data_IF_762968813588
#
_entry.id   IF_762968813588
#
_cell.length_a   1.000
_cell.length_b   1.000
_cell.length_c   1.000
_cell.angle_alpha   90.00
_cell.angle_beta   90.00
_cell.angle_gamma   90.00
#
_symmetry.space_group_name_H-M   'P 1'
#
loop_
_entity.id
_entity.type
_entity.pdbx_description
1 polymer ?
#
# COMPACT_ATOMS: atom_id res chain seq x y z
N UNK A 1 3.37 -8.63 -7.36
CA UNK A 1 3.05 -9.01 -5.76
C UNK A 1 2.17 -9.56 -5.92
N UNK A 2 1.69 -9.13 -5.58
CA UNK A 2 -0.40 -9.19 -5.34
C UNK A 2 -1.04 -10.70 -5.97
N UNK A 3 -0.23 -10.75 -7.29
CA UNK A 3 -0.55 -12.07 -7.96
C UNK A 3 0.01 -13.77 -7.02
N UNK A 4 1.52 -13.46 -6.22
CA UNK A 4 2.19 -14.35 -5.56
C UNK A 4 1.14 -14.71 -4.04
N UNK A 5 0.18 -13.44 -4.02
CA UNK A 5 -0.43 -13.77 -2.78
C UNK A 5 -1.74 -14.20 -2.36
N UNK A 6 -2.11 -14.60 -3.76
CA UNK A 6 -3.48 -15.43 -4.11
C UNK A 6 -3.31 -16.79 -4.63
N UNK A 7 -2.46 -16.92 -5.18
CA UNK A 7 -2.08 -18.35 -5.73
C UNK A 7 -1.11 -19.40 -4.62
N UNK A 8 -1.08 -18.61 -3.40
CA UNK A 8 -0.35 -19.43 -2.05
C UNK A 8 -1.36 -20.42 -1.62
N UNK A 9 -0.76 -21.56 -1.54
CA UNK A 9 -1.61 -22.93 -1.03
C UNK A 9 -1.53 -23.11 0.05
N UNK A 10 -1.98 -22.30 1.29
CA UNK A 10 -1.67 -22.20 2.91
C UNK A 10 -3.20 -22.19 2.76
N UNK A 11 -4.24 -23.00 3.81
CA UNK A 11 -5.44 -22.84 4.20
C UNK A 11 -5.66 -21.99 5.15
N UNK A 12 -4.50 -21.92 5.63
CA UNK A 12 -4.87 -20.70 6.87
C UNK A 12 -4.30 -19.51 6.52
N UNK A 13 -5.11 -18.61 6.36
CA UNK A 13 -4.80 -17.18 6.50
C UNK A 13 -3.56 -16.33 6.97
N UNK A 14 -3.12 -16.45 8.07
CA UNK A 14 -2.24 -15.84 8.80
C UNK A 14 -0.71 -16.60 8.35
N UNK A 15 -0.61 -17.66 7.80
CA UNK A 15 0.55 -18.35 7.39
C UNK A 15 0.63 -17.49 5.68
N UNK A 16 -0.24 -16.56 4.72
CA UNK A 16 0.06 -16.52 4.04
C UNK A 16 0.66 -15.10 4.11
N UNK A 17 0.04 -14.96 5.45
CA UNK A 17 0.68 -13.06 5.92
C UNK A 17 1.92 -13.13 6.45
N UNK A 18 2.66 -14.50 7.21
CA UNK A 18 3.83 -15.19 7.34
C UNK A 18 4.59 -14.83 6.38
N UNK A 19 4.36 -15.81 5.41
CA UNK A 19 4.59 -15.68 3.63
C UNK A 19 5.35 -14.69 3.26
N UNK A 20 4.52 -13.03 3.47
CA UNK A 20 4.66 -11.97 2.51
C UNK A 20 6.04 -11.23 3.56
N UNK A 21 5.65 -11.48 4.87
CA UNK A 21 6.98 -10.46 5.52
C UNK A 21 8.23 -10.63 4.77
N UNK A 22 8.52 -11.39 4.32
CA UNK A 22 9.43 -12.39 3.78
C UNK A 22 10.04 -11.14 2.57
N UNK A 23 9.19 -10.84 1.72
CA UNK A 23 8.95 -10.56 0.38
C UNK A 23 9.08 -8.93 0.57
N UNK A 24 7.88 -8.21 1.86
CA UNK A 24 7.40 -7.12 1.92
C UNK A 24 8.18 -6.04 2.93
N UNK A 25 8.98 -6.94 3.98
CA UNK A 25 9.03 -6.64 4.83
C UNK A 25 10.87 -6.01 4.55
N UNK A 26 11.52 -4.55 5.46
CA UNK A 26 12.76 -3.96 4.96
C UNK A 26 13.36 -4.61 5.85
N UNK A 27 14.23 -5.50 5.23
CA UNK A 27 15.38 -6.50 6.23
C UNK A 27 14.68 -7.78 6.32
N UNK A 28 14.38 -8.31 6.21
CA UNK A 28 13.78 -9.97 6.60
C UNK A 28 15.10 -10.95 6.50
N UNK A 29 15.17 -11.05 8.43
CA UNK A 29 16.08 -12.28 8.72
C UNK A 29 15.05 -13.36 8.93
N UNK A 30 15.04 -14.58 8.72
CA UNK A 30 14.61 -16.07 8.88
C UNK A 30 13.43 -16.00 10.49
N UNK A 31 12.26 -15.79 10.56
CA UNK A 31 11.44 -15.99 11.84
C UNK A 31 11.17 -17.50 11.48
N UNK A 32 11.73 -18.73 10.98
CA UNK A 32 11.30 -19.99 10.78
C UNK A 32 11.67 -20.93 12.00
N UNK A 33 11.28 -21.12 12.44
CA UNK A 33 11.44 -22.20 13.68
C UNK A 33 10.43 -22.98 13.77
N UNK A 34 10.40 -23.90 12.82
CA UNK A 34 9.97 -24.46 12.36
C UNK A 34 10.04 -25.84 13.84
N UNK A 35 9.06 -26.06 14.78
CA UNK A 35 9.71 -27.62 15.66
C UNK A 35 8.87 -28.47 15.16
N UNK A 36 9.97 -29.17 14.22
CA UNK A 36 9.78 -30.40 13.69
C UNK A 36 9.78 -31.11 14.60
N UNK A 37 8.36 -32.36 15.11
CA UNK A 37 8.61 -33.21 16.23
C UNK A 37 9.38 -34.04 15.20
N UNK A 38 10.64 -34.34 15.49
CA UNK A 38 11.41 -35.81 15.41
C UNK A 38 10.73 -36.90 16.23
N UNK A 39 9.36 -37.80 16.02
CA UNK A 39 9.73 -38.58 17.15
C UNK A 39 10.73 -39.48 16.02
N UNK A 40 11.81 -39.94 16.68
CA UNK A 40 12.85 -40.58 16.13
C UNK A 40 13.29 -41.58 17.58
N UNK A 41 12.89 -42.60 17.65
CA UNK A 41 13.67 -43.84 18.24
C UNK A 41 15.10 -43.79 18.82
N UNK A 42 15.76 -43.83 20.21
CA UNK A 42 17.45 -44.83 20.22
C UNK A 42 18.08 -44.25 19.12
N UNK A 43 18.84 -43.91 19.73
CA UNK A 43 20.67 -44.76 20.09
C UNK A 43 21.22 -44.11 20.97
N UNK A 44 21.91 -44.88 22.11
CA UNK A 44 23.04 -44.61 23.17
C UNK A 44 24.10 -44.27 22.71
N UNK A 45 24.91 -43.42 22.81
CA UNK A 45 26.25 -43.89 23.30
C UNK A 45 27.00 -41.94 23.25
N UNK A 46 27.94 -42.02 24.54
CA UNK A 46 29.09 -41.26 24.57
C UNK A 46 28.77 -40.13 25.29
N UNK A 47 28.92 -39.66 26.76
CA UNK A 47 29.77 -38.39 27.12
C UNK A 47 31.62 -38.17 26.52
N UNK A 48 31.61 -37.00 26.51
CA UNK A 48 32.80 -36.22 26.81
C UNK A 48 32.23 -34.50 27.03
N UNK A 49 32.66 -34.53 28.71
CA UNK A 49 32.77 -33.01 29.02
C UNK A 49 33.78 -31.92 28.75
N UNK A 50 33.22 -30.80 27.70
CA UNK A 50 34.49 -29.47 27.85
C UNK A 50 34.08 -28.37 28.48
N UNK A 51 34.01 -27.96 29.70
CA UNK A 51 33.54 -26.74 30.00
C UNK A 51 34.58 -25.65 29.42
N UNK A 52 34.26 -24.57 28.92
CA UNK A 52 34.76 -23.61 28.32
C UNK A 52 33.54 -22.40 28.75
N UNK A 53 34.07 -21.48 30.08
CA UNK A 53 33.41 -20.39 30.74
C UNK A 53 34.10 -19.30 29.66
N UNK A 54 33.45 -18.68 28.66
CA UNK A 54 34.00 -17.06 28.33
C UNK A 54 32.78 -16.31 28.60
N UNK A 55 32.64 -15.59 29.77
CA UNK A 55 31.95 -14.55 29.91
C UNK A 55 32.79 -13.50 28.77
N UNK A 56 31.62 -12.88 28.14
CA UNK A 56 31.89 -11.43 27.20
C UNK A 56 30.63 -10.74 27.72
N UNK A 57 31.14 -9.74 27.98
CA UNK A 57 30.30 -8.15 28.28
C UNK A 57 30.98 -7.78 26.62
N UNK A 58 29.39 -7.67 26.05
CA UNK A 58 29.69 -7.26 24.94
C UNK A 58 28.75 -6.17 24.69
N UNK A 59 28.78 -4.02 24.59
CA UNK A 59 28.00 -3.55 24.76
C UNK A 59 26.60 -3.24 23.43
N UNK A 60 26.06 -3.76 23.33
CA UNK A 60 24.88 -3.78 22.13
C UNK A 60 24.29 -2.67 21.43
N UNK A 61 24.64 -2.05 20.70
CA UNK A 61 23.98 -0.93 20.03
C UNK A 61 22.64 -1.31 19.93
N UNK A 62 21.91 -0.47 20.30
CA UNK A 62 20.47 -0.36 20.42
C UNK A 62 19.31 -0.19 18.72
N UNK A 63 20.09 -1.27 17.74
CA UNK A 63 19.24 -0.73 16.80
C UNK A 63 19.03 -2.35 15.73
N UNK A 64 18.61 -3.50 16.75
CA UNK A 64 17.78 -4.68 16.37
C UNK A 64 16.80 -4.44 16.52
N UNK A 65 16.05 -4.08 15.25
CA UNK A 65 14.58 -4.39 14.99
C UNK A 65 14.20 -5.79 14.98
N UNK A 66 13.80 -6.09 16.37
CA UNK A 66 12.68 -7.24 16.97
C UNK A 66 11.93 -7.44 15.81
N UNK A 67 12.20 -8.66 14.77
CA UNK A 67 10.77 -9.23 13.83
C UNK A 67 9.86 -9.79 15.12
N UNK A 68 8.90 -8.89 15.43
CA UNK A 68 7.76 -9.94 15.75
C UNK A 68 7.36 -11.12 15.96
N UNK A 69 7.80 -11.46 16.88
CA UNK A 69 7.54 -13.25 17.13
C UNK A 69 5.73 -13.47 16.89
N UNK A 70 6.01 -14.30 16.00
CA UNK A 70 4.66 -14.66 14.96
C UNK A 70 4.39 -15.35 16.25
N UNK A 71 2.67 -15.45 16.38
CA UNK A 71 2.05 -16.35 16.98
C UNK A 71 1.01 -16.73 16.00
N UNK A 72 0.82 -18.26 16.05
CA UNK A 72 -0.27 -18.86 15.76
C UNK A 72 -1.52 -18.24 16.24
N UNK A 73 -1.75 -17.71 16.91
CA UNK A 73 -2.73 -16.93 17.54
C UNK A 73 -3.73 -16.12 17.24
N UNK A 74 -2.67 -15.30 16.85
CA UNK A 74 -2.87 -14.02 16.40
C UNK A 74 -4.22 -13.80 14.58
N UNK A 75 -5.06 -13.01 14.73
CA UNK A 75 -5.93 -12.98 13.66
C UNK A 75 -4.91 -12.44 12.58
N UNK A 76 -5.31 -13.27 11.32
CA UNK A 76 -4.35 -12.81 10.09
C UNK A 76 -4.80 -10.76 9.62
N UNK A 77 -6.09 -10.35 9.81
CA UNK A 77 -5.61 -8.92 10.19
C UNK A 77 -4.86 -8.28 11.35
N UNK A 78 -4.52 -8.77 12.31
CA UNK A 78 -3.48 -8.39 13.36
C UNK A 78 -2.16 -8.51 12.70
N UNK A 79 -1.53 -9.77 11.98
CA UNK A 79 -0.53 -9.91 11.60
C UNK A 79 -0.19 -9.28 9.92
N UNK A 80 -1.65 -8.97 9.12
CA UNK A 80 -1.80 -7.87 8.51
C UNK A 80 -1.21 -6.81 8.98
N UNK A 81 -2.02 -6.20 10.21
CA UNK A 81 -1.61 -4.58 10.44
C UNK A 81 -0.38 -4.33 10.73
N UNK A 82 0.82 -5.39 11.50
CA UNK A 82 1.72 -5.83 11.72
C UNK A 82 2.54 -5.99 10.71
N UNK A 83 2.43 -6.33 9.20
CA UNK A 83 3.32 -6.37 8.54
C UNK A 83 2.97 -5.14 8.02
N UNK A 84 2.07 -4.63 7.34
CA UNK A 84 1.66 -2.98 7.03
C UNK A 84 3.02 -1.92 7.66
N UNK A 85 3.01 -2.14 9.08
CA UNK A 85 3.79 -1.38 9.92
C UNK A 85 4.66 -1.40 9.41
N UNK A 86 5.49 -2.26 9.03
CA UNK A 86 7.29 -2.86 8.73
C UNK A 86 7.69 -2.65 7.33
N UNK A 87 6.34 -2.71 6.28
CA UNK A 87 6.58 -3.17 4.91
C UNK A 87 7.19 -1.94 4.27
N UNK A 88 7.91 -1.82 3.10
CA UNK A 88 8.76 -0.95 2.29
C UNK A 88 7.56 -0.15 1.72
N UNK A 89 8.36 1.21 1.74
CA UNK A 89 7.38 2.07 1.32
C UNK A 89 6.76 2.08 -0.23
N UNK A 90 7.59 1.56 -0.62
CA UNK A 90 7.36 1.23 -2.24
C UNK A 90 5.97 0.26 -2.54
N UNK A 91 5.90 -1.22 -1.23
CA UNK A 91 5.20 -2.09 -1.64
C UNK A 91 3.45 -1.40 -1.00
N UNK A 92 3.65 -0.13 0.16
CA UNK A 92 2.72 0.24 0.49
C UNK A 92 2.09 1.28 -0.12
N UNK A 93 2.87 1.93 -0.74
CA UNK A 93 2.57 2.46 -2.09
C UNK A 93 1.60 2.21 -3.16
N UNK A 94 1.93 0.70 -3.64
CA UNK A 94 1.26 -0.23 -4.15
C UNK A 94 -0.01 -0.60 -3.56
N UNK A 95 -0.43 -0.73 -2.66
CA UNK A 95 -1.75 -1.05 -1.89
C UNK A 95 -2.30 0.34 -1.57
N UNK A 96 -2.16 1.51 -1.24
CA UNK A 96 -2.62 2.24 -1.37
C UNK A 96 -3.32 3.10 -2.74
N UNK A 97 -2.57 2.65 -3.82
CA UNK A 97 -2.89 3.02 -5.19
C UNK A 97 -3.56 2.28 -5.60
N UNK A 98 -3.51 0.97 -5.63
CA UNK A 98 -4.31 -0.44 -6.14
C UNK A 98 -5.31 -0.91 -5.57
N UNK A 99 -5.80 -0.55 -4.12
CA UNK A 99 -6.94 -1.13 -3.36
C UNK A 99 -7.77 -0.04 -3.26
N UNK A 100 -8.68 -0.70 -4.50
CA UNK A 100 -10.04 0.52 -4.49
C UNK A 100 -11.05 0.90 -3.34
N UNK A 101 -11.33 -0.28 -2.35
CA UNK A 101 -11.88 -0.16 -1.33
C UNK A 101 -11.30 1.00 -0.52
N UNK A 102 -11.72 1.68 0.69
CA UNK A 102 -11.07 2.65 1.72
C UNK A 102 -10.79 1.52 2.96
N UNK A 103 -10.00 1.54 3.80
CA UNK A 103 -9.35 0.86 4.18
C UNK A 103 -10.48 1.11 6.06
N UNK A 104 -10.32 0.74 7.34
CA UNK A 104 -11.03 0.72 8.04
C UNK A 104 -10.96 2.19 8.57
N UNK A 105 -12.06 2.88 9.22
CA UNK A 105 -12.51 4.16 9.65
C UNK A 105 -10.85 4.65 10.46
N UNK A 106 -9.98 3.98 10.84
CA UNK A 106 -9.10 4.80 11.44
C UNK A 106 -7.79 4.92 10.36
N UNK A 107 -7.59 4.08 9.44
CA UNK A 107 -6.84 3.75 8.77
C UNK A 107 -7.26 3.87 7.22
N UNK A 108 -8.02 4.88 6.75
CA UNK A 108 -8.76 4.41 5.64
C UNK A 108 -8.20 4.15 4.48
N UNK A 109 -6.55 4.91 4.62
CA UNK A 109 -5.52 5.04 3.28
C UNK A 109 -4.86 3.34 3.03
N UNK A 110 -5.19 2.48 4.01
CA UNK A 110 -4.68 1.37 4.06
C UNK A 110 -5.76 0.09 3.64
N UNK A 111 -5.22 -0.44 2.81
CA UNK A 111 -6.54 -2.35 2.63
C UNK A 111 -6.61 -3.06 3.74
N UNK A 112 -7.46 -3.60 4.34
CA UNK A 112 -7.74 -4.93 5.50
C UNK A 112 -7.01 -6.07 4.69
N UNK A 113 -6.49 -7.51 5.69
CA UNK A 113 -6.64 -8.31 4.88
C UNK A 113 -7.57 -9.00 4.11
N UNK A 114 -8.85 -8.62 4.80
CA UNK A 114 -10.08 -9.56 4.21
C UNK A 114 -9.93 -8.43 2.63
N UNK A 115 -10.14 -7.03 2.55
CA UNK A 115 -9.82 -6.67 1.08
C UNK A 115 -9.15 -6.69 0.34
N UNK A 116 -7.59 -7.46 0.53
CA UNK A 116 -6.40 -7.76 -0.18
C UNK A 116 -6.76 -8.85 -0.57
N UNK A 117 -7.26 -9.74 0.00
CA UNK A 117 -7.61 -11.54 -0.53
C UNK A 117 -8.96 -10.84 -1.18
N UNK A 118 -9.54 -10.30 -1.39
CA UNK A 118 -10.59 -10.25 -2.36
C UNK A 118 -10.44 -9.40 -3.75
N UNK A 119 -10.56 -10.63 -4.47
CA UNK A 119 -9.82 -9.89 -6.22
C UNK A 119 -10.46 -8.73 -6.95
N UNK A 120 -11.41 -9.24 -6.36
CA UNK A 120 -12.98 -7.57 -6.75
C UNK A 120 -12.50 -6.01 -6.25
N UNK A 121 -11.42 -6.41 -4.91
CA UNK A 121 -11.15 -4.78 -4.44
C UNK A 121 -9.78 -4.32 -5.00
N UNK A 122 -9.59 -5.41 -5.77
CA UNK A 122 -7.74 -4.76 -6.34
C UNK A 122 -8.24 -3.93 -7.71
N UNK A 123 -7.90 -3.14 -8.05
CA UNK A 123 -7.85 -2.57 -9.21
C UNK A 123 -6.54 -3.13 -10.07
N UNK A 124 -7.06 -4.05 -11.50
CA UNK A 124 -7.14 -4.94 -11.90
C UNK A 124 -4.88 -4.68 -12.99
N UNK A 125 -4.64 -4.62 -12.45
CA UNK A 125 -2.97 -3.86 -12.71
C UNK A 125 -1.74 -4.31 -11.87
N UNK A 126 -2.17 -6.51 -11.99
CA UNK A 126 -1.90 -7.24 -11.79
C UNK A 126 -0.01 -7.24 -12.45
N UNK A 127 -0.14 -6.56 -13.61
CA UNK A 127 0.51 -6.94 -15.05
C UNK A 127 1.96 -5.84 -15.00
N UNK A 128 1.32 -4.22 -13.89
CA UNK A 128 2.32 -3.36 -13.92
C UNK A 128 3.94 -3.75 -13.10
N UNK A 129 4.63 -4.43 -13.85
CA UNK A 129 5.97 -4.33 -13.26
C UNK A 129 6.65 -2.94 -13.33
N UNK A 130 5.82 -1.90 -13.27
CA UNK A 130 6.07 -0.42 -12.94
C UNK A 130 6.34 -0.11 -11.40
N UNK A 131 7.83 0.36 -11.01
CA UNK A 131 8.13 0.77 -10.10
C UNK A 131 7.19 1.79 -9.91
N UNK A 132 6.62 1.87 -8.84
CA UNK A 132 6.14 3.81 -8.79
C UNK A 132 7.13 4.29 -8.06
N UNK A 133 7.66 5.37 -8.59
CA UNK A 133 8.38 6.23 -7.73
C UNK A 133 7.20 7.18 -6.56
N UNK A 134 6.79 5.87 -5.28
CA UNK A 134 5.88 7.12 -4.91
C UNK A 134 6.24 6.44 -3.66
N UNK A 135 6.13 7.41 -2.39
CA UNK A 135 6.51 6.97 -1.36
C UNK A 135 5.18 7.10 -0.30
N UNK A 136 4.62 6.20 0.18
CA UNK A 136 3.97 5.98 1.62
C UNK A 136 4.70 5.58 2.77
N UNK A 137 5.21 6.56 2.97
CA UNK A 137 6.43 6.66 4.64
C UNK A 137 5.38 6.56 5.74
N UNK A 138 6.51 5.74 6.68
CA UNK A 138 5.47 5.86 8.58
C UNK A 138 6.37 6.34 8.99
N UNK A 139 5.97 7.00 9.51
CA UNK A 139 6.76 7.42 10.95
C UNK A 139 6.76 6.76 11.59
N UNK A 140 8.09 6.12 12.02
CA UNK A 140 7.63 4.63 13.52
C UNK A 140 7.78 5.21 14.92
N UNK A 141 7.69 6.82 14.87
CA UNK A 141 8.08 7.03 16.24
C UNK A 141 6.66 7.73 16.61
N UNK A 142 5.48 8.13 15.67
CA UNK A 142 4.57 8.69 15.95
C UNK A 142 3.27 7.76 15.33
N UNK A 143 3.72 6.77 14.87
CA UNK A 143 2.96 6.19 13.93
C UNK A 143 2.39 6.42 12.85
N UNK A 144 2.31 7.45 12.56
CA UNK A 144 1.80 8.59 11.40
C UNK A 144 2.17 8.38 10.02
N UNK A 145 1.42 8.07 8.87
CA UNK A 145 1.75 7.59 8.00
C UNK A 145 1.70 8.87 6.91
N UNK A 146 2.41 9.17 5.76
CA UNK A 146 2.37 10.27 5.16
C UNK A 146 2.64 9.90 3.73
N UNK A 147 1.99 10.41 2.46
CA UNK A 147 2.58 10.55 1.19
C UNK A 147 3.46 11.40 0.59
N UNK A 148 3.99 11.40 0.17
CA UNK A 148 4.64 12.27 -0.75
C UNK A 148 5.07 12.32 -2.06
N UNK A 149 4.40 13.19 -2.50
CA UNK A 149 3.76 13.16 -3.90
C UNK A 149 2.88 14.57 -4.51
N UNK A 150 2.15 14.44 -5.33
CA UNK A 150 1.93 15.08 -6.30
C UNK A 150 -0.47 14.87 -5.93
N UNK A 151 -0.32 16.28 -4.95
CA UNK A 151 -1.94 16.80 -4.12
C UNK A 151 -2.63 17.70 -5.14
N UNK A 152 -3.71 17.64 -5.59
CA UNK A 152 -4.82 18.39 -5.89
C UNK A 152 -5.77 18.78 -5.02
N UNK A 153 -6.10 20.14 -4.38
CA UNK A 153 -6.64 20.15 -3.11
C UNK A 153 -7.84 20.02 -3.42
N UNK A 154 -8.95 20.31 -5.02
CA UNK A 154 -10.27 20.68 -5.22
C UNK A 154 -10.49 20.18 -6.75
N UNK A 155 -11.53 18.84 -6.83
CA UNK A 155 -12.00 18.03 -7.85
C UNK A 155 -12.81 17.96 -8.32
N UNK A 156 -13.94 17.91 -9.05
CA UNK A 156 -15.44 17.42 -9.53
C UNK A 156 -15.01 16.28 -9.70
N UNK A 157 -15.38 15.56 -9.45
CA UNK A 157 -15.57 13.84 -10.16
C UNK A 157 -17.09 13.59 -10.44
N UNK A 158 -17.42 13.15 -11.83
CA UNK A 158 -18.80 12.34 -12.19
C UNK A 158 -18.40 11.78 -12.84
N UNK A 159 -19.50 10.39 -12.98
CA UNK A 159 -19.99 9.12 -14.02
C UNK A 159 -19.41 7.72 -13.38
N UNK A 160 -18.65 8.03 -12.34
CA UNK A 160 -17.98 6.68 -11.89
C UNK A 160 -18.96 5.83 -10.69
N UNK A 161 -20.06 6.70 -10.22
CA UNK A 161 -21.32 6.38 -9.03
C UNK A 161 -21.50 5.35 -9.59
N UNK A 162 -22.28 5.01 -10.64
CA UNK A 162 -22.73 3.99 -11.36
C UNK A 162 -22.55 2.72 -11.42
N UNK A 163 -22.92 1.40 -11.10
CA UNK A 163 -22.63 0.30 -10.87
C UNK A 163 -23.06 -0.56 -12.11
N UNK A 164 -21.99 -0.32 -13.41
CA UNK A 164 -22.54 -1.05 -14.68
C UNK A 164 -20.91 -1.67 -14.88
N UNK A 165 -20.64 -2.41 -15.63
CA UNK A 165 -20.11 -3.42 -15.71
C UNK A 165 -18.19 -2.64 -16.04
N UNK A 166 -16.92 -2.88 -15.55
CA UNK A 166 -16.09 -2.19 -15.88
C UNK A 166 -15.50 -2.15 -17.36
N UNK A 167 -14.82 -1.12 -17.88
CA UNK A 167 -14.32 0.06 -16.91
C UNK A 167 -15.38 0.79 -17.01
N UNK A 168 -15.34 1.57 -15.82
CA UNK A 168 -16.28 2.62 -16.09
C UNK A 168 -15.71 3.76 -16.14
N UNK A 169 -16.35 4.49 -16.68
CA UNK A 169 -15.79 5.91 -17.01
C UNK A 169 -16.59 7.24 -17.00
N UNK A 170 -15.83 8.40 -16.28
CA UNK A 170 -17.05 9.13 -16.05
C UNK A 170 -15.72 10.74 -16.32
N UNK A 171 -15.44 11.50 -15.75
CA UNK A 171 -15.18 13.41 -15.97
C UNK A 171 -14.34 13.28 -14.66
N UNK A 172 -12.88 14.16 -14.66
CA UNK A 172 -12.55 15.01 -13.30
C UNK A 172 -12.38 16.52 -14.32
N UNK A 173 -13.21 16.86 -13.38
CA UNK A 173 -13.28 18.46 -13.86
C UNK A 173 -12.51 19.40 -12.58
N UNK A 174 -11.27 20.01 -13.46
CA UNK A 174 -10.55 21.16 -12.20
C UNK A 174 -10.48 22.29 -12.64
N UNK A 175 -10.47 23.18 -11.80
CA UNK A 175 -10.48 24.14 -12.13
C UNK A 175 -9.40 25.11 -11.97
N UNK A 176 -8.53 25.39 -12.52
CA UNK A 176 -7.58 26.11 -12.64
C UNK A 176 -7.27 27.46 -11.74
N UNK A 177 -5.86 27.93 -11.64
CA UNK A 177 -5.86 29.34 -11.00
C UNK A 177 -6.19 30.23 -11.65
N UNK A 178 -6.14 30.36 -12.83
CA UNK A 178 -6.65 31.35 -13.58
C UNK A 178 -8.15 30.92 -14.14
N UNK A 179 -8.45 30.27 -13.31
CA UNK A 179 -9.84 30.03 -13.57
C UNK A 179 -10.88 29.50 -14.90
N UNK A 180 -9.71 28.71 -15.82
CA UNK A 180 -10.37 28.13 -16.80
C UNK A 180 -10.93 26.87 -16.06
N UNK A 181 -11.53 26.16 -16.89
CA UNK A 181 -11.97 24.87 -16.68
C UNK A 181 -11.27 23.79 -17.10
N UNK A 182 -10.94 22.77 -17.04
CA UNK A 182 -10.66 21.58 -17.89
C UNK A 182 -11.33 20.01 -16.99
N UNK A 183 -11.11 19.67 -18.59
CA UNK A 183 -12.50 18.24 -18.31
C UNK A 183 -11.06 17.16 -18.65
N UNK A 184 -11.09 16.24 -17.98
CA UNK A 184 -10.16 14.96 -18.32
C UNK A 184 -11.03 13.87 -17.92
N UNK A 185 -11.30 12.53 -19.04
CA UNK A 185 -11.38 11.54 -18.85
C UNK A 185 -10.71 10.35 -17.95
N UNK A 186 -11.63 9.84 -16.93
CA UNK A 186 -11.23 9.28 -15.77
C UNK A 186 -11.44 7.74 -15.82
N UNK A 187 -11.38 6.60 -15.61
CA UNK A 187 -11.74 5.52 -15.51
C UNK A 187 -11.19 4.65 -14.67
N UNK A 188 -12.40 3.67 -13.96
CA UNK A 188 -11.98 2.70 -13.20
C UNK A 188 -12.33 1.19 -13.72
N UNK A 189 -11.22 0.42 -13.54
CA UNK A 189 -11.51 -1.13 -13.60
C UNK A 189 -11.97 -2.20 -12.11
N UNK A 190 -12.70 -1.10 -11.40
CA UNK A 190 -12.97 -1.63 -10.12
C UNK A 190 -14.57 -1.55 -9.69
N UNK A 191 -15.40 -2.18 -8.97
CA UNK A 191 -16.51 -1.91 -8.91
C UNK A 191 -17.34 -1.13 -7.39
N UNK A 192 -15.90 -0.94 -6.70
CA UNK A 192 -16.33 0.17 -5.59
C UNK A 192 -16.63 1.03 -5.91
N UNK A 193 -18.00 2.13 -6.20
CA UNK A 193 -18.67 2.78 -6.41
C UNK A 193 -18.01 4.54 -5.49
N UNK A 194 -17.78 5.35 -7.05
CA UNK A 194 -17.52 7.08 -6.17
C UNK A 194 -18.44 7.84 -6.56
N UNK A 195 -18.73 7.93 -5.50
CA UNK A 195 -20.18 9.39 -5.89
C UNK A 195 -19.70 10.55 -6.49
N UNK A 196 -20.35 11.20 -7.34
CA UNK A 196 -20.08 12.58 -7.93
C UNK A 196 -19.85 13.69 -6.57
N UNK A 197 -18.91 14.48 -7.00
CA UNK A 197 -19.01 15.24 -5.66
C UNK A 197 -17.20 15.69 -6.05
N UNK A 198 -17.30 16.52 -5.07
CA UNK A 198 -15.77 17.27 -4.51
C UNK A 198 -15.17 16.56 -3.87
N UNK A 199 -13.53 16.63 -4.51
CA UNK A 199 -12.75 15.34 -3.47
C UNK A 199 -11.52 15.90 -3.68
N UNK A 200 -10.34 15.62 -3.09
CA UNK A 200 -8.89 15.83 -2.96
C UNK A 200 -8.65 14.64 -3.86
N UNK A 201 -7.30 15.03 -4.61
CA UNK A 201 -7.01 13.79 -4.90
C UNK A 201 -5.36 13.96 -5.11
N UNK A 202 -4.56 12.47 -4.95
CA UNK A 202 -3.50 12.55 -4.76
C UNK A 202 -2.90 11.71 -5.79
N UNK A 203 -1.85 12.08 -6.85
CA UNK A 203 -1.64 11.19 -8.16
C UNK A 203 -0.40 10.94 -7.96
N UNK A 204 -0.11 9.34 -8.72
CA UNK A 204 1.46 8.72 -8.85
C UNK A 204 2.10 9.70 -9.71
N UNK A 205 3.24 10.01 -9.65
CA UNK A 205 4.62 10.85 -9.95
C UNK A 205 4.49 10.15 -11.55
N UNK A 206 4.76 8.86 -11.85
CA UNK A 206 5.13 9.00 -13.23
C UNK A 206 4.63 6.93 -13.28
N UNK A 207 4.04 6.53 -13.94
CA UNK A 207 4.34 5.08 -14.26
C UNK A 207 5.35 5.00 -15.93
N UNK A 208 5.91 3.97 -16.00
CA UNK A 208 6.91 3.68 -16.83
C UNK A 208 6.58 3.77 -18.26
N UNK A 209 5.19 2.76 -18.26
CA UNK A 209 5.31 1.79 -19.64
C UNK A 209 3.47 2.67 -20.02
N UNK A 210 2.39 3.37 -19.23
CA UNK A 210 1.11 3.91 -19.52
C UNK A 210 0.75 5.28 -19.73
N UNK A 211 0.09 5.19 -20.49
CA UNK A 211 -0.62 7.09 -20.39
C UNK A 211 -1.59 6.98 -19.64
N UNK A 212 -1.28 6.72 -18.39
CA UNK A 212 -2.11 6.49 -17.27
C UNK A 212 -1.87 7.11 -16.07
N UNK A 213 -2.35 7.96 -15.60
CA UNK A 213 -2.02 8.44 -14.26
C UNK A 213 -3.28 8.11 -12.90
N UNK A 214 -2.55 6.89 -12.13
CA UNK A 214 -3.54 6.62 -11.16
C UNK A 214 -3.60 7.45 -9.82
N UNK A 215 -4.45 7.90 -9.61
CA UNK A 215 -5.17 8.68 -8.32
C UNK A 215 -5.98 8.21 -7.70
N UNK A 216 -5.21 8.57 -6.05
CA UNK A 216 -6.18 8.49 -4.81
C UNK A 216 -7.12 9.43 -4.98
N UNK A 217 -8.19 9.11 -4.83
CA UNK A 217 -9.40 10.20 -4.51
C UNK A 217 -10.26 9.72 -3.12
N UNK A 218 -10.24 11.18 -2.58
CA UNK A 218 -10.51 11.26 -1.27
C UNK A 218 -11.04 12.96 -0.45
N UNK A 219 -11.01 12.82 0.49
CA UNK A 219 -11.60 14.23 1.43
C UNK A 219 -10.42 14.52 1.93
N UNK A 220 -9.73 15.90 2.05
CA UNK A 220 -9.26 16.33 3.33
C UNK A 220 -10.27 16.70 4.54
N UNK A 221 -9.65 16.41 5.56
CA UNK A 221 -10.36 16.54 7.04
C UNK A 221 -10.00 17.87 7.71
N UNK A 222 -10.37 18.93 8.72
CA UNK A 222 -10.25 19.79 8.55
C UNK A 222 -8.66 20.09 9.49
N UNK A 223 -8.23 18.79 10.50
CA UNK A 223 -6.69 18.65 10.69
C UNK A 223 -5.92 18.78 9.38
N UNK A 224 -5.96 18.86 8.32
CA UNK A 224 -5.15 18.21 7.25
C UNK A 224 -5.03 16.75 6.80
N UNK A 225 -5.76 15.67 7.77
CA UNK A 225 -6.02 14.59 7.17
C UNK A 225 -6.40 14.08 5.97
N UNK A 226 -5.67 13.63 5.32
CA UNK A 226 -6.23 12.43 4.13
C UNK A 226 -7.22 11.54 4.16
N UNK A 227 -8.54 11.38 4.03
CA UNK A 227 -9.24 10.16 3.86
C UNK A 227 -9.44 9.65 2.67
N UNK A 228 -8.77 8.31 2.60
CA UNK A 228 -9.09 7.63 1.05
C UNK A 228 -10.95 7.47 0.94
N UNK A 229 -11.24 7.74 -0.34
CA UNK A 229 -12.32 7.43 -0.46
C UNK A 229 -12.32 5.65 -1.76
N UNK A 230 -11.60 6.28 -2.69
CA UNK A 230 -11.26 5.20 -3.33
C UNK A 230 -9.56 5.40 -4.40
N UNK A 231 -9.91 4.82 -5.32
CA UNK A 231 -8.76 5.19 -6.46
C UNK A 231 -9.17 5.11 -8.06
N UNK A 232 -8.55 5.63 -9.44
CA UNK A 232 -9.45 5.79 -10.19
C UNK A 232 -7.41 6.22 -11.58
N UNK A 233 -8.18 6.05 -12.64
CA UNK A 233 -6.62 6.12 -13.63
C UNK A 233 -7.13 7.36 -14.57
N UNK A 234 -6.63 8.36 -14.70
CA UNK A 234 -6.65 9.58 -15.20
C UNK A 234 -6.27 9.32 -16.99
N UNK A 235 -6.88 9.28 -17.65
CA UNK A 235 -6.19 8.95 -19.23
C UNK A 235 -6.05 10.21 -19.80
N UNK A 236 -4.86 10.24 -20.94
CA UNK A 236 -4.53 10.83 -21.76
C UNK A 236 -3.63 12.19 -21.23
N UNK A 237 -2.93 11.81 -19.83
CA UNK A 237 -2.07 12.82 -19.26
C UNK A 237 -0.40 12.55 -20.30
N UNK A 238 0.27 13.09 -20.33
CA UNK A 238 1.77 13.27 -20.70
C UNK A 238 2.54 11.98 -20.20
N UNK A 239 3.57 11.50 -20.92
CA UNK A 239 3.99 10.42 -19.99
C UNK A 239 5.61 10.84 -20.03
N UNK A 240 5.66 12.12 -20.67
CA UNK A 240 7.24 12.88 -20.04
C UNK A 240 7.21 13.77 -19.04
N UNK A 241 8.23 13.36 -17.93
CA UNK A 241 8.14 13.93 -16.50
C UNK A 241 7.83 15.32 -16.45
N UNK A 242 8.69 16.15 -17.39
CA UNK A 242 8.52 17.71 -17.64
C UNK A 242 6.78 17.84 -18.06
N UNK A 243 6.83 17.55 -19.11
CA UNK A 243 5.27 17.79 -19.47
C UNK A 243 4.61 17.26 -18.34
N UNK A 244 4.59 16.44 -18.18
CA UNK A 244 3.45 16.02 -16.99
C UNK A 244 3.60 16.72 -15.08
N UNK A 245 4.32 17.40 -15.37
CA UNK A 245 5.03 18.42 -14.16
C UNK A 245 4.18 19.85 -14.52
N UNK A 246 4.78 19.89 -15.60
CA UNK A 246 4.01 21.27 -16.29
C UNK A 246 2.38 21.09 -16.22
N UNK A 247 1.59 20.20 -17.23
CA UNK A 247 0.50 19.85 -17.12
C UNK A 247 -0.22 20.00 -15.07
N UNK A 248 0.58 19.18 -14.06
CA UNK A 248 0.28 18.67 -12.87
C UNK A 248 0.20 20.58 -12.45
N UNK A 249 1.23 21.35 -12.68
CA UNK A 249 1.16 22.95 -12.31
C UNK A 249 0.13 23.55 -12.66
N UNK A 250 0.13 23.49 -14.07
CA UNK A 250 -0.93 24.15 -14.98
C UNK A 250 -2.50 24.15 -14.10
N UNK A 251 -2.59 23.10 -13.51
CA UNK A 251 -3.99 22.27 -12.90
C UNK A 251 -4.22 23.04 -11.49
N UNK A 252 -2.89 23.29 -11.04
CA UNK A 252 -2.90 23.56 -9.33
C UNK A 252 -2.26 22.77 -8.55
N UNK A 253 -1.61 21.65 -9.16
CA UNK A 253 -1.15 20.52 -8.67
C UNK A 253 0.19 21.38 -7.50
N UNK A 254 0.05 20.87 -6.33
CA UNK A 254 1.16 20.70 -5.44
C UNK A 254 2.21 20.12 -5.22
N UNK A 255 3.35 19.82 -5.34
CA UNK A 255 4.30 18.48 -4.52
C UNK A 255 4.07 18.86 -3.03
N UNK A 256 3.41 17.94 -2.03
CA UNK A 256 3.33 18.18 -0.64
C UNK A 256 3.47 16.86 -0.09
N UNK A 257 3.89 16.75 1.01
CA UNK A 257 3.77 16.13 2.43
C UNK A 257 2.22 15.79 2.63
N UNK A 258 1.41 14.85 2.11
CA UNK A 258 -0.01 14.70 2.91
C UNK A 258 -0.04 13.80 4.18
N UNK A 259 -0.85 13.88 5.00
CA UNK A 259 -1.10 12.96 6.10
C UNK A 259 -2.00 11.93 5.60
N UNK A 260 -2.29 10.54 6.02
CA UNK A 260 -2.99 9.74 5.61
C UNK A 260 -3.51 9.30 6.92
N UNK A 261 -5.06 9.42 6.48
CA UNK A 261 -6.02 8.64 7.53
C UNK A 261 -6.71 7.54 7.24
#
# INVERSE_FOLDING_TARGET
MLSLMWDRTSEKDVDKVAALTYFLALGSTPAHNETRSTTSTAHKDTMINSTSNHTSIGTGDPTSTIALAYSELESAEHAWTALMEVMGWDHRSEFFFLCSEPGPEKNAWRPSWKQVMNRDSLSFLMDSKDNFWVYVERNMKTGTSFYNGWRIESVQVQGLGTLVAAPRKGHLIVRTPTGEEHRYEISTNHQYPIPDGVYSLLCTQQPWQSNVTLCVVGKMLPDQTFIKTSVFEIIGWPRDAREWESMALRIGAKKLRTVLG
#
